data_IF_811156844989
#
_entry.id   IF_811156844989
#
_cell.length_a   1.000
_cell.length_b   1.000
_cell.length_c   1.000
_cell.angle_alpha   90.00
_cell.angle_beta   90.00
_cell.angle_gamma   90.00
#
_symmetry.space_group_name_H-M   'P 1'
#
loop_
_entity.id
_entity.type
_entity.pdbx_description
1 polymer ?
#
# COMPACT_ATOMS: atom_id res chain seq x y z
N UNK A 1 6.22 -0.61 9.39
CA UNK A 1 6.34 -1.61 8.94
C UNK A 1 4.77 -2.26 9.85
N UNK A 2 4.08 -1.79 10.96
CA UNK A 2 2.59 -2.45 11.13
C UNK A 2 1.23 -1.74 10.37
N UNK A 3 1.74 -0.48 9.66
CA UNK A 3 0.55 0.40 8.67
C UNK A 3 0.65 -0.72 7.58
N UNK A 4 1.92 -0.64 6.92
CA UNK A 4 1.99 -1.40 5.47
C UNK A 4 1.37 -2.48 5.56
N UNK A 5 1.53 -3.48 6.70
CA UNK A 5 0.84 -4.50 6.78
C UNK A 5 -0.80 -4.68 7.09
N UNK A 6 -0.62 -4.00 7.82
CA UNK A 6 -2.02 -3.12 7.61
C UNK A 6 -2.86 -3.06 6.30
N UNK A 7 -2.07 -1.98 5.50
CA UNK A 7 -2.69 -1.54 4.18
C UNK A 7 -2.65 -3.43 3.21
N UNK A 8 -2.10 -3.76 3.71
CA UNK A 8 -1.93 -4.90 2.67
C UNK A 8 -2.90 -5.93 2.90
N UNK A 9 -2.88 -6.18 4.21
CA UNK A 9 -4.10 -7.04 4.56
C UNK A 9 -5.77 -6.63 4.24
N UNK A 10 -5.72 -5.58 3.67
CA UNK A 10 -7.25 -4.95 3.26
C UNK A 10 -7.27 -4.94 1.97
N UNK A 11 -5.89 -5.74 1.00
CA UNK A 11 -5.58 -5.52 -0.20
C UNK A 11 -5.93 -7.24 -1.28
N UNK A 12 -6.27 -7.21 -2.52
CA UNK A 12 -6.36 -8.27 -3.19
C UNK A 12 -5.16 -8.76 -3.79
N UNK A 13 -5.36 -9.88 -4.23
CA UNK A 13 -3.57 -11.23 -4.33
C UNK A 13 -3.17 -9.86 -5.60
N UNK A 14 -3.39 -9.62 -6.26
CA UNK A 14 -2.91 -8.68 -7.09
C UNK A 14 -2.46 -7.60 -6.57
N UNK A 15 -2.88 -6.62 -5.92
CA UNK A 15 -2.35 -5.75 -5.41
C UNK A 15 -1.70 -5.80 -4.14
N UNK A 16 -1.67 -6.48 -3.61
CA UNK A 16 -0.88 -7.03 -2.59
C UNK A 16 0.53 -7.48 -2.57
N UNK A 17 0.73 -8.17 -3.92
CA UNK A 17 1.86 -8.22 -4.85
C UNK A 17 2.80 -7.30 -5.17
N UNK A 18 1.51 -5.97 -5.82
CA UNK A 18 1.92 -5.03 -6.22
C UNK A 18 2.65 -3.69 -5.39
N UNK A 19 2.16 -4.12 -3.97
CA UNK A 19 2.07 -3.53 -2.93
C UNK A 19 4.00 -3.76 -2.29
N UNK A 20 4.51 -5.12 -2.40
CA UNK A 20 5.35 -5.81 -1.90
C UNK A 20 6.30 -5.44 -2.94
N UNK A 21 6.37 -5.65 -4.54
CA UNK A 21 7.20 -5.30 -5.19
C UNK A 21 7.67 -3.75 -5.23
N UNK A 22 6.97 -2.81 -4.58
CA UNK A 22 7.09 -1.42 -4.56
C UNK A 22 6.98 -1.17 -3.28
N UNK A 23 7.49 -2.01 -2.20
CA UNK A 23 7.04 -1.60 -0.70
C UNK A 23 7.66 -0.53 -0.40
N UNK A 24 8.88 0.55 -0.91
CA UNK A 24 9.99 1.47 -0.83
C UNK A 24 8.83 2.57 -1.37
N UNK A 25 8.17 2.66 -2.18
CA UNK A 25 7.25 3.50 -2.44
C UNK A 25 5.94 3.45 -1.55
N UNK A 26 5.04 2.59 -0.65
CA UNK A 26 4.35 3.12 -0.34
C UNK A 26 4.75 3.01 1.12
N UNK A 27 5.95 2.67 1.55
CA UNK A 27 6.49 2.80 3.30
C UNK A 27 6.89 4.86 2.90
N UNK A 28 7.28 5.35 1.66
CA UNK A 28 7.38 6.53 1.47
C UNK A 28 5.94 7.75 1.81
N UNK A 29 4.34 7.02 1.30
CA UNK A 29 3.52 7.83 0.73
C UNK A 29 2.91 7.58 2.31
N UNK A 30 3.39 6.36 3.04
CA UNK A 30 2.86 6.11 4.44
C UNK A 30 4.13 7.30 5.64
N UNK A 31 4.89 7.88 5.18
CA UNK A 31 5.78 8.68 5.58
C UNK A 31 5.86 10.09 5.74
N UNK A 32 4.87 10.42 4.07
CA UNK A 32 4.44 11.56 3.76
C UNK A 32 2.80 11.72 4.66
N UNK A 33 2.65 10.46 5.40
CA UNK A 33 1.62 11.08 6.16
C UNK A 33 -0.04 10.90 5.01
N UNK A 34 0.11 10.65 4.40
CA UNK A 34 -1.08 10.03 3.55
C UNK A 34 -2.13 8.93 4.38
N UNK A 35 -3.12 9.06 3.88
CA UNK A 35 -4.57 8.43 4.55
C UNK A 35 -4.43 7.15 4.50
N UNK A 36 -4.92 5.65 4.69
CA UNK A 36 -4.74 4.77 4.91
C UNK A 36 -5.41 4.16 3.13
N UNK A 37 -6.76 4.82 3.06
CA UNK A 37 -7.60 4.52 2.08
C UNK A 37 -6.92 5.69 0.73
N UNK A 38 -6.31 6.33 0.93
CA UNK A 38 -5.52 6.81 -0.57
C UNK A 38 -4.80 6.02 -1.09
N UNK A 39 -3.79 5.49 0.05
CA UNK A 39 -2.92 4.21 -0.44
C UNK A 39 -3.47 3.19 -1.19
N UNK A 40 -4.59 2.81 -0.04
CA UNK A 40 -5.08 1.09 -0.88
C UNK A 40 -5.61 2.14 -2.58
N UNK A 41 -6.35 2.77 -2.59
CA UNK A 41 -6.81 3.13 -4.11
C UNK A 41 -5.67 3.58 -4.60
N UNK A 42 -4.67 4.28 -4.07
CA UNK A 42 -3.12 4.34 -5.10
C UNK A 42 -2.98 2.70 -5.73
N UNK A 43 -2.91 2.13 -4.88
CA UNK A 43 -2.00 0.87 -4.96
C UNK A 43 -2.80 -0.28 -5.63
N UNK A 44 -4.75 0.22 -5.61
CA UNK A 44 -5.63 -0.60 -6.54
C UNK A 44 -5.37 -0.43 -8.22
N UNK A 45 -5.10 1.21 -7.94
CA UNK A 45 -5.03 1.64 -9.57
C UNK A 45 -3.66 1.23 -10.61
N UNK A 46 -3.11 0.63 -9.85
CA UNK A 46 -1.61 -0.08 -10.39
C UNK A 46 -1.09 -1.46 -10.62
N UNK A 47 -2.05 -2.05 -9.60
CA UNK A 47 -2.16 -3.40 -9.21
C UNK A 47 -3.23 -4.07 -10.66
#
# INVERSE_FOLDING_TARGET
MVVFLRIVAQLGAAAARWAWANKERVLELILQGFGIQYIIDYINARA
#
